data_IF_185759374470
#
_entry.id   IF_185759374470
#
_cell.length_a   1.000
_cell.length_b   1.000
_cell.length_c   1.000
_cell.angle_alpha   90.00
_cell.angle_beta   90.00
_cell.angle_gamma   90.00
#
_symmetry.space_group_name_H-M   'P 1'
#
loop_
_entity.id
_entity.type
_entity.pdbx_description
1 polymer ?
#
# COMPACT_ATOMS: atom_id res chain seq x y z
N UNK A 1 -8.90 -26.78 34.55
CA UNK A 1 -9.33 -25.42 35.05
C UNK A 1 -8.25 -25.47 35.85
N UNK A 2 -7.38 -24.13 35.54
CA UNK A 2 -6.87 -23.33 36.65
C UNK A 2 -6.46 -21.98 36.62
N UNK A 3 -6.88 -21.62 36.89
CA UNK A 3 -7.00 -19.75 37.09
C UNK A 3 -5.24 -19.23 37.60
N UNK A 4 -4.77 -18.27 36.85
CA UNK A 4 -3.48 -17.73 36.89
C UNK A 4 -3.88 -16.27 37.15
N UNK A 5 -3.51 -15.58 38.05
CA UNK A 5 -3.99 -13.83 38.78
C UNK A 5 -2.72 -13.31 38.20
N UNK A 6 -3.23 -11.77 37.86
CA UNK A 6 -2.46 -10.86 37.41
C UNK A 6 -2.40 -9.67 39.25
N UNK A 7 -0.90 -10.25 38.97
CA UNK A 7 -1.42 -8.42 39.92
C UNK A 7 -0.87 -7.24 38.86
N UNK A 8 -2.36 -6.31 39.01
CA UNK A 8 -2.31 -4.78 38.88
C UNK A 8 -1.03 -4.05 39.32
N UNK A 9 -0.18 -3.79 39.13
CA UNK A 9 0.26 -2.55 39.40
C UNK A 9 0.15 -0.93 38.93
N UNK A 10 -0.82 -0.58 39.28
CA UNK A 10 -1.15 0.82 38.94
C UNK A 10 -0.15 1.65 39.44
N UNK A 11 0.72 2.79 39.23
CA UNK A 11 0.69 4.17 39.35
C UNK A 11 1.00 5.31 38.00
N UNK A 12 0.13 6.27 38.56
CA UNK A 12 -0.35 7.86 38.22
C UNK A 12 0.80 8.06 36.96
N UNK A 13 0.25 8.53 36.09
CA UNK A 13 -0.09 9.84 35.74
C UNK A 13 1.13 11.37 35.96
N UNK A 14 1.30 11.81 35.45
CA UNK A 14 1.67 13.58 35.72
C UNK A 14 1.48 13.99 34.10
N UNK A 15 1.20 15.49 33.93
CA UNK A 15 0.80 16.03 32.75
C UNK A 15 2.27 16.82 32.75
N UNK A 16 2.56 16.95 31.18
CA UNK A 16 3.86 17.98 31.02
C UNK A 16 3.08 18.95 29.17
N UNK A 17 2.34 19.58 29.72
CA UNK A 17 2.21 20.72 28.41
C UNK A 17 2.89 21.68 28.70
N UNK A 18 3.64 21.87 28.47
CA UNK A 18 4.92 23.15 28.13
C UNK A 18 4.56 24.42 27.20
N UNK A 19 4.11 25.60 27.45
CA UNK A 19 3.90 26.48 27.19
C UNK A 19 4.32 26.79 25.68
N UNK A 20 3.07 27.42 24.84
CA UNK A 20 3.88 27.92 23.54
C UNK A 20 3.98 29.53 24.13
N UNK A 21 5.37 30.11 23.51
CA UNK A 21 5.94 31.06 23.44
C UNK A 21 5.96 31.88 21.77
N UNK A 22 5.74 32.90 22.02
CA UNK A 22 5.59 34.39 20.87
C UNK A 22 7.03 34.13 20.40
N UNK A 23 7.14 34.58 18.71
CA UNK A 23 6.63 35.98 18.60
C UNK A 23 6.78 36.06 17.01
N UNK A 24 5.97 36.93 16.67
CA UNK A 24 5.56 37.47 15.01
C UNK A 24 6.70 38.36 14.75
N UNK A 25 7.98 38.54 14.31
CA UNK A 25 8.37 39.58 14.08
C UNK A 25 7.96 40.35 12.63
N UNK A 26 7.00 41.36 12.71
CA UNK A 26 6.83 42.17 11.63
C UNK A 26 8.22 42.92 10.93
N UNK A 27 8.62 42.60 9.97
CA UNK A 27 9.36 43.06 9.43
C UNK A 27 8.68 44.00 8.18
N UNK A 28 8.96 45.80 8.56
CA UNK A 28 8.13 46.29 7.19
C UNK A 28 9.13 46.99 6.94
N UNK A 29 9.59 46.89 6.01
CA UNK A 29 11.08 48.10 5.20
C UNK A 29 10.07 48.44 3.97
N UNK A 30 9.77 49.56 3.90
CA UNK A 30 9.12 50.14 2.93
C UNK A 30 9.92 50.81 1.63
N UNK A 31 9.98 50.60 0.54
CA UNK A 31 10.78 51.49 -0.11
C UNK A 31 9.80 52.20 -1.68
N UNK A 32 10.32 53.69 -1.66
CA UNK A 32 9.44 54.23 -2.98
C UNK A 32 9.53 54.21 -4.53
N UNK A 33 8.82 55.04 -5.22
CA UNK A 33 8.12 54.49 -6.33
C UNK A 33 9.17 55.46 -7.37
N UNK A 34 9.23 55.11 -8.87
CA UNK A 34 9.45 56.11 -10.13
C UNK A 34 10.01 55.17 -10.94
N UNK A 35 10.02 55.32 -12.58
CA UNK A 35 8.31 55.56 -13.36
C UNK A 35 8.54 54.52 -14.85
N UNK A 36 7.64 54.26 -15.34
CA UNK A 36 7.31 53.14 -16.75
C UNK A 36 8.02 53.92 -18.56
N UNK A 37 8.68 53.53 -19.30
CA UNK A 37 7.49 53.17 -20.66
C UNK A 37 7.35 52.07 -21.43
N UNK A 38 6.78 51.52 -22.18
CA UNK A 38 5.35 51.42 -22.61
C UNK A 38 5.71 49.95 -23.33
N UNK A 39 4.34 49.31 -24.34
CA UNK A 39 3.44 48.12 -24.42
C UNK A 39 3.94 47.53 -25.46
N UNK A 40 3.62 46.10 -25.51
CA UNK A 40 3.72 44.91 -26.26
C UNK A 40 2.38 44.03 -26.39
N UNK A 41 1.66 43.38 -27.16
CA UNK A 41 0.39 42.80 -27.32
C UNK A 41 0.94 41.56 -27.07
N UNK A 42 0.32 40.38 -25.96
CA UNK A 42 -0.99 40.17 -26.48
C UNK A 42 -1.25 38.92 -27.31
N UNK A 43 -0.89 37.98 -26.53
CA UNK A 43 -1.38 36.27 -27.12
C UNK A 43 -0.91 35.48 -26.05
N UNK A 44 -2.20 34.29 -25.94
CA UNK A 44 -2.07 33.65 -25.18
C UNK A 44 -2.10 31.70 -25.33
N UNK A 45 -0.51 31.02 -24.67
CA UNK A 45 -1.28 29.49 -24.68
C UNK A 45 -1.75 29.29 -23.34
N UNK A 46 -2.98 28.55 -23.34
CA UNK A 46 -3.15 27.69 -22.62
C UNK A 46 -1.96 26.43 -21.85
N UNK A 47 -1.89 26.41 -21.00
CA UNK A 47 -0.82 25.79 -20.57
C UNK A 47 -1.94 25.08 -19.26
N UNK A 48 -2.03 23.97 -19.98
CA UNK A 48 -3.02 23.18 -18.75
C UNK A 48 -2.33 22.85 -17.24
N UNK A 49 -2.38 23.66 -16.55
CA UNK A 49 -2.20 23.38 -15.25
C UNK A 49 -1.87 21.93 -14.88
N UNK A 50 -1.17 20.79 -15.04
CA UNK A 50 -0.59 19.54 -14.66
C UNK A 50 -0.92 19.63 -12.90
N UNK A 51 -2.12 19.49 -12.33
CA UNK A 51 -2.00 19.50 -10.94
C UNK A 51 -2.17 18.36 -10.41
N UNK A 52 -0.84 17.72 -10.51
CA UNK A 52 -0.94 16.43 -9.95
C UNK A 52 -0.53 16.74 -8.99
N UNK A 53 -1.84 16.40 -7.74
CA UNK A 53 -1.67 16.64 -6.37
C UNK A 53 -1.36 15.60 -6.07
N UNK A 54 0.39 15.41 -6.14
CA UNK A 54 0.76 14.36 -4.95
C UNK A 54 0.19 14.51 -3.71
N UNK A 55 -0.83 13.63 -3.91
CA UNK A 55 -1.39 13.43 -2.35
C UNK A 55 -0.78 12.41 -1.71
N UNK A 56 0.47 13.01 -0.81
CA UNK A 56 1.33 12.12 -0.15
C UNK A 56 0.71 10.93 0.79
N UNK A 57 1.64 9.79 -0.18
CA UNK A 57 0.75 8.54 0.26
C UNK A 57 0.88 8.61 1.85
N UNK A 58 -0.46 8.61 2.34
CA UNK A 58 -0.21 8.44 3.79
C UNK A 58 0.38 7.00 4.46
N UNK A 59 1.10 7.30 5.46
CA UNK A 59 2.24 6.34 5.79
C UNK A 59 1.29 5.82 7.15
N UNK A 60 0.33 5.10 6.64
CA UNK A 60 -0.81 3.99 7.94
C UNK A 60 0.64 3.04 8.35
N UNK A 61 0.52 3.14 9.42
CA UNK A 61 0.93 1.82 9.90
C UNK A 61 0.54 0.69 9.60
N UNK A 62 0.62 -0.25 9.09
CA UNK A 62 -0.01 -1.49 8.70
C UNK A 62 -0.43 -1.34 7.30
N UNK A 63 0.18 -0.79 6.88
CA UNK A 63 -0.33 -0.67 5.24
C UNK A 63 -1.59 -0.28 4.75
N UNK A 64 -2.41 0.11 5.39
CA UNK A 64 -3.95 0.90 4.99
C UNK A 64 -3.65 1.75 4.30
N UNK A 65 -4.94 1.97 3.72
CA UNK A 65 -5.03 2.98 2.82
C UNK A 65 -6.37 3.51 2.49
N UNK A 66 -6.78 4.56 2.95
CA UNK A 66 -8.37 5.21 2.98
C UNK A 66 -8.40 6.06 1.76
N UNK A 67 -9.74 5.95 0.92
CA UNK A 67 -10.36 6.90 0.05
C UNK A 67 -9.83 7.51 -1.17
N UNK A 68 -8.46 6.70 -1.47
CA UNK A 68 -7.41 6.29 -3.10
C UNK A 68 -8.57 6.04 -4.01
N UNK A 69 -9.18 7.38 -4.69
CA UNK A 69 -9.89 7.35 -5.64
C UNK A 69 -9.02 6.50 -7.28
N UNK A 70 -8.09 6.93 -7.17
CA UNK A 70 -7.23 6.19 -8.06
C UNK A 70 -6.79 4.81 -8.02
N UNK A 71 -6.56 4.11 -6.75
CA UNK A 71 -6.63 2.84 -6.47
C UNK A 71 -7.83 2.30 -6.46
N UNK A 72 -9.13 3.06 -6.15
CA UNK A 72 -10.34 2.88 -6.38
C UNK A 72 -10.27 2.21 -7.89
N UNK A 73 -9.95 2.88 -8.73
CA UNK A 73 -10.48 2.61 -10.76
C UNK A 73 -9.28 1.66 -10.88
N UNK A 74 -8.05 1.08 -10.47
CA UNK A 74 -7.12 0.17 -10.38
C UNK A 74 -7.92 -1.06 -9.68
N UNK A 75 -7.87 -0.67 -8.88
CA UNK A 75 -8.87 -2.72 -7.69
C UNK A 75 -10.87 -2.84 -8.62
N UNK A 76 -10.77 -1.87 -9.17
CA UNK A 76 -11.98 -2.51 -10.01
C UNK A 76 -11.84 -3.32 -10.98
N UNK A 77 -10.68 -2.77 -11.95
CA UNK A 77 -10.36 -4.16 -12.80
C UNK A 77 -9.51 -5.24 -12.25
N UNK A 78 -9.33 -5.67 -11.08
CA UNK A 78 -8.95 -6.59 -10.61
C UNK A 78 -10.39 -8.14 -10.70
N UNK A 79 -9.67 -9.38 -10.82
CA UNK A 79 -10.56 -10.36 -10.51
C UNK A 79 -11.10 -10.77 -8.69
N UNK A 80 -10.20 -9.95 -8.03
CA UNK A 80 -9.56 -10.27 -6.48
C UNK A 80 -9.97 -8.86 -5.86
N UNK A 81 -10.71 -9.50 -4.88
CA UNK A 81 -10.88 -8.77 -3.62
C UNK A 81 -10.00 -9.22 -2.52
N UNK A 82 -9.14 -10.31 -1.88
CA UNK A 82 -8.44 -10.82 -1.53
C UNK A 82 -7.48 -11.34 -2.50
N UNK A 83 -5.96 -10.99 -1.76
CA UNK A 83 -4.41 -11.68 -2.66
C UNK A 83 -3.62 -12.00 -1.57
N UNK A 84 -3.43 -13.36 -0.86
CA UNK A 84 -2.26 -13.45 0.56
C UNK A 84 -1.58 -14.82 -0.03
N UNK A 85 -0.22 -13.90 -0.56
CA UNK A 85 1.04 -15.31 -0.85
C UNK A 85 1.90 -15.35 0.12
N UNK A 86 2.40 -16.26 0.25
CA UNK A 86 3.49 -16.67 1.30
C UNK A 86 4.26 -17.72 0.71
N UNK A 87 5.72 -17.45 0.75
CA UNK A 87 6.48 -18.34 -0.11
C UNK A 87 7.62 -18.74 0.78
N UNK A 88 8.13 -19.54 1.30
CA UNK A 88 9.07 -19.92 2.35
C UNK A 88 9.99 -20.88 1.69
N UNK A 89 11.23 -20.09 1.64
CA UNK A 89 12.61 -20.98 1.13
C UNK A 89 13.67 -21.12 2.30
N UNK A 90 13.06 -20.81 3.78
CA UNK A 90 14.31 -21.02 4.68
C UNK A 90 13.46 -20.29 6.00
N UNK A 91 14.24 -20.46 7.60
CA UNK A 91 13.79 -19.76 8.67
C UNK A 91 13.37 -18.34 8.29
N UNK A 92 14.18 -17.78 7.66
CA UNK A 92 14.22 -16.12 7.52
C UNK A 92 14.71 -15.98 6.08
N UNK A 93 13.44 -16.44 5.18
CA UNK A 93 13.61 -16.38 3.82
C UNK A 93 12.30 -16.60 3.27
N UNK A 94 11.62 -15.60 3.21
CA UNK A 94 9.76 -15.70 2.84
C UNK A 94 9.92 -14.25 1.59
N UNK A 95 8.83 -14.73 0.52
CA UNK A 95 8.04 -13.45 -0.04
C UNK A 95 7.05 -13.72 0.33
N UNK A 96 5.99 -12.63 1.66
CA UNK A 96 4.71 -12.98 2.02
C UNK A 96 4.20 -11.58 1.47
N UNK A 97 3.09 -11.56 0.36
CA UNK A 97 2.47 -10.16 -0.13
C UNK A 97 0.91 -10.51 0.38
N UNK A 98 0.47 -9.47 0.91
CA UNK A 98 -0.79 -9.31 1.37
C UNK A 98 -1.48 -7.72 0.90
N UNK A 99 -2.97 -8.42 0.43
CA UNK A 99 -3.79 -7.90 -0.02
C UNK A 99 -5.11 -7.82 -0.24
N UNK A 100 -5.93 -7.01 0.72
CA UNK A 100 -7.23 -6.87 0.93
C UNK A 100 -8.34 -5.41 0.56
N UNK A 101 -9.15 -5.61 -0.51
CA UNK A 101 -10.13 -4.44 -0.78
C UNK A 101 -11.13 -4.37 0.27
N UNK A 102 -11.38 -3.35 1.07
CA UNK A 102 -12.13 -2.86 2.37
C UNK A 102 -12.92 -2.62 1.82
N UNK A 103 -12.91 -1.56 0.69
CA UNK A 103 -14.52 -0.87 0.43
C UNK A 103 -13.88 -0.52 -1.28
N UNK A 104 -15.41 -0.69 -1.93
CA UNK A 104 -14.75 0.12 -3.45
C UNK A 104 -14.42 1.41 -3.28
N UNK A 105 -14.67 1.98 -2.35
CA UNK A 105 -14.16 3.67 -2.54
C UNK A 105 -12.78 4.26 -2.70
N UNK A 106 -12.05 3.09 -2.60
CA UNK A 106 -10.44 3.16 -2.30
C UNK A 106 -9.82 2.95 -0.98
N UNK A 107 -10.52 1.94 -0.03
CA UNK A 107 -9.96 1.91 0.74
C UNK A 107 -9.35 0.42 1.12
N UNK A 108 -8.08 0.26 0.98
CA UNK A 108 -7.70 -0.96 1.22
C UNK A 108 -6.35 -0.96 2.17
N UNK A 109 -5.85 -2.35 2.23
CA UNK A 109 -4.29 -3.04 3.03
C UNK A 109 -3.73 -3.82 1.73
N UNK A 110 -2.32 -3.22 1.73
CA UNK A 110 -1.39 -3.79 0.96
C UNK A 110 0.06 -3.65 1.68
N UNK A 111 0.59 -4.84 1.75
CA UNK A 111 1.91 -4.93 2.35
C UNK A 111 2.79 -6.29 1.24
N UNK A 112 4.14 -5.63 1.49
CA UNK A 112 4.61 -6.77 0.53
C UNK A 112 6.11 -6.95 1.91
N UNK A 113 6.45 -8.11 2.08
CA UNK A 113 7.50 -8.22 2.86
C UNK A 113 8.69 -9.82 2.10
N UNK A 114 9.54 -9.08 0.92
CA UNK A 114 10.28 -9.69 0.43
C UNK A 114 11.83 -9.89 1.53
N UNK A 115 12.17 -10.76 2.42
CA UNK A 115 13.55 -10.98 3.00
C UNK A 115 14.56 -11.57 2.52
N UNK A 116 14.07 -12.11 1.19
CA UNK A 116 15.61 -12.61 0.02
C UNK A 116 15.94 -11.30 -0.83
N UNK A 117 15.42 -10.22 -0.83
CA UNK A 117 15.92 -9.06 -1.21
C UNK A 117 16.06 -7.66 -0.39
N UNK A 118 15.81 -8.14 0.96
CA UNK A 118 15.84 -7.13 2.02
C UNK A 118 14.75 -5.79 1.77
N UNK A 119 13.50 -6.31 0.91
CA UNK A 119 12.49 -5.49 0.45
C UNK A 119 11.11 -5.37 1.14
N UNK A 120 10.60 -4.16 1.85
CA UNK A 120 9.79 -4.13 2.37
C UNK A 120 8.72 -2.90 2.13
N UNK A 121 7.42 -3.10 1.34
CA UNK A 121 7.01 -1.62 0.77
C UNK A 121 5.78 -2.06 1.63
N UNK A 122 4.60 -0.86 1.97
CA UNK A 122 3.38 -0.53 2.43
C UNK A 122 2.34 0.55 1.54
N UNK A 123 0.89 0.14 1.84
CA UNK A 123 -0.08 0.93 1.38
C UNK A 123 0.18 0.60 -0.30
N UNK A 124 0.25 2.41 -0.66
CA UNK A 124 0.26 2.77 -2.32
C UNK A 124 0.99 2.38 -2.73
N UNK A 125 2.76 1.99 -2.45
CA UNK A 125 3.89 1.13 -2.86
C UNK A 125 3.65 -0.41 -2.89
N UNK A 126 3.02 -0.84 -2.14
CA UNK A 126 2.85 -2.47 -2.44
C UNK A 126 2.06 -2.47 -3.43
N UNK A 127 1.00 -1.87 -3.55
CA UNK A 127 -0.36 -1.78 -3.97
C UNK A 127 -0.06 -1.63 -5.60
N UNK A 128 0.89 -0.99 -6.11
CA UNK A 128 1.23 -0.49 -7.23
C UNK A 128 2.19 -1.47 -8.05
N UNK A 129 3.08 -2.27 -6.84
CA UNK A 129 3.93 -3.36 -7.43
C UNK A 129 3.00 -4.83 -7.74
N UNK A 130 1.92 -5.38 -6.39
CA UNK A 130 0.94 -5.90 -7.05
C UNK A 130 0.10 -5.45 -8.32
N UNK A 131 -0.29 -5.29 -8.06
CA UNK A 131 -1.28 -4.39 -9.55
C UNK A 131 -0.73 -4.91 -11.22
N UNK A 132 0.42 -4.83 -11.05
CA UNK A 132 0.87 -4.92 -12.15
C UNK A 132 0.97 -6.82 -12.62
N UNK A 133 1.31 -7.07 -11.20
CA UNK A 133 0.65 -8.84 -11.48
C UNK A 133 -0.34 -9.58 -11.70
N UNK A 134 -1.18 -9.17 -10.39
CA UNK A 134 -2.51 -9.39 -10.82
C UNK A 134 -3.49 -9.03 -11.67
N UNK A 135 -3.01 -8.03 -12.64
CA UNK A 135 -3.87 -7.49 -13.33
C UNK A 135 -4.13 -8.35 -14.96
N UNK A 136 -2.56 -9.40 -14.97
CA UNK A 136 -2.68 -10.39 -15.92
C UNK A 136 -2.80 -11.56 -15.54
N UNK A 137 -3.54 -11.61 -14.12
CA UNK A 137 -3.60 -13.03 -13.20
C UNK A 137 -5.01 -13.65 -13.45
N UNK A 138 -4.97 -14.82 -14.33
CA UNK A 138 -6.25 -15.18 -14.83
C UNK A 138 -6.35 -16.85 -14.17
N UNK A 139 -7.40 -17.07 -13.34
CA UNK A 139 -7.33 -18.83 -13.24
C UNK A 139 -8.19 -19.11 -13.49
N UNK A 140 -7.76 -20.08 -14.45
CA UNK A 140 -8.80 -21.32 -15.28
C UNK A 140 -9.37 -22.00 -14.46
N UNK A 141 -10.52 -22.68 -14.19
CA UNK A 141 -11.25 -23.57 -13.45
C UNK A 141 -10.73 -24.96 -13.52
N UNK A 142 -10.11 -25.32 -14.23
CA UNK A 142 -9.54 -26.77 -14.61
C UNK A 142 -7.99 -26.90 -14.18
N UNK A 143 -7.36 -25.76 -13.75
CA UNK A 143 -6.24 -25.82 -14.00
C UNK A 143 -5.87 -26.87 -12.20
N UNK A 144 -4.81 -27.71 -12.44
CA UNK A 144 -4.36 -28.14 -11.30
C UNK A 144 -3.31 -27.67 -10.24
N UNK A 145 -3.85 -27.71 -8.77
CA UNK A 145 -3.32 -27.36 -7.99
C UNK A 145 -1.64 -27.06 -8.08
N UNK A 146 -0.81 -28.13 -8.90
CA UNK A 146 0.54 -27.61 -9.00
C UNK A 146 0.59 -27.19 -9.91
N UNK A 147 -0.10 -27.27 -10.88
CA UNK A 147 -0.04 -25.59 -12.15
C UNK A 147 -0.01 -24.51 -11.60
N UNK A 148 -1.55 -24.39 -10.90
CA UNK A 148 -1.56 -23.28 -10.54
C UNK A 148 -0.35 -22.46 -9.76
N UNK A 149 0.05 -23.05 -8.72
CA UNK A 149 0.96 -22.87 -7.73
C UNK A 149 2.26 -22.55 -8.83
N UNK A 150 2.81 -23.18 -9.95
CA UNK A 150 3.67 -23.09 -11.01
C UNK A 150 3.66 -21.42 -11.54
N UNK A 151 2.31 -21.88 -11.41
CA UNK A 151 1.62 -20.33 -12.44
C UNK A 151 1.96 -19.44 -11.44
N UNK A 152 1.61 -18.85 -10.21
CA UNK A 152 2.01 -18.05 -9.65
C UNK A 152 3.13 -17.79 -9.32
N UNK A 153 3.79 -18.84 -8.71
CA UNK A 153 5.56 -18.90 -9.07
C UNK A 153 6.42 -18.06 -10.02
N UNK A 154 5.42 -18.50 -11.39
CA UNK A 154 6.53 -17.95 -12.11
C UNK A 154 5.89 -16.56 -12.53
N UNK A 155 4.84 -15.99 -12.38
CA UNK A 155 4.26 -14.63 -12.42
C UNK A 155 4.74 -13.63 -11.87
N UNK A 156 4.85 -13.76 -10.38
CA UNK A 156 5.60 -13.29 -9.27
C UNK A 156 7.14 -13.54 -9.72
N UNK A 157 7.98 -14.18 -10.22
CA UNK A 157 9.16 -14.65 -10.58
C UNK A 157 9.97 -15.32 -9.14
N UNK A 158 9.50 -16.41 -8.87
CA UNK A 158 10.02 -17.07 -7.12
C UNK A 158 10.42 -18.27 -7.81
N UNK A 159 11.46 -18.55 -7.18
CA UNK A 159 12.10 -19.71 -6.97
C UNK A 159 10.98 -21.06 -6.87
N UNK A 160 11.32 -21.73 -8.02
CA UNK A 160 10.47 -23.61 -7.39
C UNK A 160 10.68 -23.92 -6.66
N UNK A 161 11.88 -24.18 -6.01
CA UNK A 161 12.63 -24.93 -4.44
C UNK A 161 12.17 -24.53 -3.28
N UNK A 162 11.08 -23.84 -2.96
CA UNK A 162 10.12 -23.45 -2.10
C UNK A 162 10.15 -24.71 -0.73
N UNK A 163 10.21 -24.34 0.57
CA UNK A 163 9.62 -25.43 1.15
C UNK A 163 8.18 -25.58 1.52
N UNK A 164 7.46 -23.99 1.77
CA UNK A 164 6.21 -24.10 1.86
C UNK A 164 6.22 -23.02 0.60
N UNK A 165 4.24 -23.47 0.00
CA UNK A 165 3.49 -22.46 -0.49
C UNK A 165 2.22 -21.93 0.15
N UNK A 166 1.79 -20.80 0.41
CA UNK A 166 0.68 -20.96 0.65
C UNK A 166 -0.23 -19.62 0.35
N UNK A 167 -0.88 -19.51 -0.61
CA UNK A 167 -1.81 -18.77 -1.23
C UNK A 167 -3.81 -18.82 -1.12
N UNK A 168 -4.13 -17.77 -0.76
CA UNK A 168 -5.54 -17.87 -0.05
C UNK A 168 -6.13 -16.28 -0.71
N UNK A 169 -6.97 -16.84 -1.98
CA UNK A 169 -7.30 -15.17 -2.88
C UNK A 169 -8.92 -15.72 -2.71
N UNK A 170 -9.56 -14.83 -2.65
CA UNK A 170 -10.85 -13.99 -2.70
C UNK A 170 -11.68 -13.43 -4.43
N UNK A 171 -11.87 -14.11 -5.10
CA UNK A 171 -12.95 -13.31 -6.46
C UNK A 171 -13.79 -12.55 -5.84
N UNK A 172 -14.08 -11.69 -6.78
CA UNK A 172 -15.09 -10.69 -7.09
C UNK A 172 -16.25 -11.05 -6.80
N UNK A 173 -16.61 -12.58 -7.35
CA UNK A 173 -17.84 -13.23 -6.95
C UNK A 173 -17.94 -13.93 -5.61
N UNK A 174 -17.03 -13.77 -4.68
CA UNK A 174 -17.28 -13.93 -3.45
C UNK A 174 -16.25 -15.86 -2.52
N UNK A 175 -15.79 -16.08 -4.51
CA UNK A 175 -15.19 -17.60 -4.06
C UNK A 175 -14.05 -17.34 -3.86
N UNK A 176 -13.65 -17.95 -2.52
CA UNK A 176 -12.17 -17.93 -2.08
C UNK A 176 -11.81 -19.81 -2.60
N UNK A 177 -10.07 -19.38 -2.31
CA UNK A 177 -9.67 -20.52 -2.81
C UNK A 177 -8.38 -20.65 -2.01
N UNK A 178 -7.74 -21.55 -1.18
CA UNK A 178 -6.72 -21.86 -0.61
C UNK A 178 -6.03 -22.94 -1.61
N UNK A 179 -4.39 -22.88 -1.42
CA UNK A 179 -4.28 -23.85 -2.41
C UNK A 179 -2.58 -23.92 -1.12
N UNK A 180 -2.13 -24.56 -0.46
CA UNK A 180 -0.99 -25.10 0.43
C UNK A 180 -0.49 -26.31 -0.30
N UNK A 181 1.09 -26.15 -0.67
CA UNK A 181 1.71 -27.12 -0.86
C UNK A 181 3.84 -26.64 0.13
N UNK A 182 3.73 -28.31 0.52
CA UNK A 182 4.86 -28.37 1.65
C UNK A 182 6.02 -29.43 1.32
N UNK A 183 6.90 -29.31 0.96
CA UNK A 183 8.32 -29.81 0.74
C UNK A 183 9.04 -30.94 1.24
#
# INVERSE_FOLDING_TARGET
MKKMIFPFLSLSLVFGLAACSNDPSIDSHPKEQVVPPPPGNGENPHTPEDKSKENSGNLSDGGNVQGDTNAAEKMAELNFTKFNLEVRYGPDKEYDFDYEEKSANGDYKAELNDSIHDKKLKGMEAFNALYTQLKGLGFETNTSEKEAINKILNTFQLDQNYNTFDLEYTLRDGTTVDLEDKK
#
